data_IF_532667130229
#
_entry.id   IF_532667130229
#
_cell.length_a   1.000
_cell.length_b   1.000
_cell.length_c   1.000
_cell.angle_alpha   90.00
_cell.angle_beta   90.00
_cell.angle_gamma   90.00
#
_symmetry.space_group_name_H-M   'P 1'
#
loop_
_entity.id
_entity.type
_entity.pdbx_description
1 polymer ?
#
# COMPACT_ATOMS: atom_id res chain seq x y z
N UNK A 1 -4.02 -11.78 -37.98
CA UNK A 1 -4.89 -12.40 -36.79
C UNK A 1 -5.84 -11.71 -35.92
N UNK A 2 -5.93 -10.32 -35.66
CA UNK A 2 -6.40 -9.56 -34.69
C UNK A 2 -7.64 -9.35 -35.32
N UNK A 3 -8.12 -9.64 -36.46
CA UNK A 3 -9.93 -9.19 -36.67
C UNK A 3 -11.02 -10.36 -36.76
N UNK A 4 -10.71 -11.35 -35.75
CA UNK A 4 -11.40 -12.07 -35.28
C UNK A 4 -11.50 -12.06 -34.08
N UNK A 5 -10.88 -11.24 -33.43
CA UNK A 5 -11.30 -10.81 -31.69
C UNK A 5 -12.46 -9.91 -31.69
N UNK A 6 -13.43 -10.28 -31.48
CA UNK A 6 -14.36 -9.01 -31.16
C UNK A 6 -14.29 -7.91 -30.31
N UNK A 7 -13.42 -8.58 -29.21
CA UNK A 7 -13.28 -7.73 -27.62
C UNK A 7 -12.22 -6.80 -28.18
N UNK A 8 -11.01 -7.19 -29.07
CA UNK A 8 -10.10 -6.55 -29.63
C UNK A 8 -10.43 -5.17 -30.18
N UNK A 9 -11.84 -5.71 -31.58
CA UNK A 9 -12.31 -4.81 -32.79
C UNK A 9 -13.12 -3.62 -31.50
N UNK A 10 -13.94 -4.37 -30.49
CA UNK A 10 -14.36 -3.02 -29.94
C UNK A 10 -13.86 -1.99 -29.36
N UNK A 11 -12.55 -2.52 -28.79
CA UNK A 11 -11.32 -1.28 -27.85
C UNK A 11 -11.15 -0.43 -28.97
N UNK A 12 -11.15 -0.43 -30.39
CA UNK A 12 -10.53 0.34 -31.14
C UNK A 12 -11.42 1.79 -30.94
N UNK A 13 -12.89 1.77 -30.97
CA UNK A 13 -14.00 2.75 -30.77
C UNK A 13 -13.67 3.94 -29.86
N UNK A 14 -12.76 2.92 -28.52
CA UNK A 14 -12.43 3.78 -27.37
C UNK A 14 -11.05 4.46 -27.15
N UNK A 15 -10.66 5.66 -26.86
CA UNK A 15 -8.94 5.85 -26.28
C UNK A 15 -9.19 4.98 -24.88
N UNK A 16 -7.85 4.45 -25.28
CA UNK A 16 -6.93 3.68 -24.14
C UNK A 16 -7.54 4.49 -22.76
N UNK A 17 -7.68 3.36 -21.82
CA UNK A 17 -8.10 3.71 -20.33
C UNK A 17 -7.50 2.94 -19.87
N UNK A 18 -7.01 3.95 -18.23
CA UNK A 18 -6.02 3.31 -17.43
C UNK A 18 -7.02 2.43 -16.42
N UNK A 19 -6.57 1.59 -15.40
CA UNK A 19 -7.03 0.68 -14.60
C UNK A 19 -5.83 0.36 -13.64
N UNK A 20 -6.87 0.49 -12.33
CA UNK A 20 -5.52 0.27 -11.25
C UNK A 20 -5.71 -1.57 -11.14
N UNK A 21 -7.08 -1.92 -11.58
CA UNK A 21 -7.25 -3.28 -11.65
C UNK A 21 -5.62 -4.00 -12.74
N UNK A 22 -5.06 -5.52 -11.87
CA UNK A 22 -4.69 -5.80 -13.25
C UNK A 22 -4.92 -6.44 -14.10
N UNK A 23 -4.63 -6.53 -15.50
CA UNK A 23 -5.50 -8.06 -16.17
C UNK A 23 -6.41 -7.20 -17.09
N UNK A 24 -6.37 -5.70 -17.39
CA UNK A 24 -7.88 -5.48 -18.02
C UNK A 24 -7.69 -5.39 -19.25
N UNK A 25 -6.39 -5.82 -19.74
CA UNK A 25 -5.85 -6.03 -21.29
C UNK A 25 -5.68 -7.13 -21.47
N UNK A 26 -7.29 -8.13 -22.54
CA UNK A 26 -7.34 -9.18 -22.73
C UNK A 26 -5.81 -9.64 -23.79
N UNK A 27 -6.04 -8.55 -25.13
CA UNK A 27 -5.52 -8.64 -26.16
C UNK A 27 -4.48 -7.37 -26.35
N UNK A 28 -3.80 -7.54 -27.30
CA UNK A 28 -3.37 -6.82 -27.98
C UNK A 28 -4.02 -5.68 -29.00
N UNK A 29 -3.99 -4.41 -28.07
CA UNK A 29 -4.06 -3.05 -28.88
C UNK A 29 -3.38 -2.40 -29.38
N UNK A 30 -3.75 -1.93 -30.67
CA UNK A 30 -3.13 -1.35 -32.21
C UNK A 30 -3.55 0.22 -31.58
N UNK A 31 -2.60 1.00 -31.64
CA UNK A 31 -2.55 2.58 -30.95
C UNK A 31 -1.33 2.88 -32.23
N UNK A 32 -2.66 3.93 -33.41
CA UNK A 32 -1.87 4.60 -34.17
C UNK A 32 -1.07 5.96 -33.49
N UNK A 33 -0.36 5.95 -33.45
CA UNK A 33 0.69 6.80 -32.91
C UNK A 33 1.08 7.86 -33.42
N UNK A 34 2.02 6.91 -34.96
CA UNK A 34 3.03 7.65 -35.65
C UNK A 34 2.53 7.93 -36.77
N UNK A 35 3.02 8.94 -37.36
CA UNK A 35 2.59 9.54 -38.61
C UNK A 35 3.24 9.13 -39.79
N UNK A 36 4.31 8.30 -39.56
CA UNK A 36 4.88 6.97 -40.67
C UNK A 36 3.72 6.19 -40.89
N UNK A 37 2.51 5.56 -40.29
CA UNK A 37 1.60 4.55 -40.19
C UNK A 37 2.12 3.21 -39.71
N UNK A 38 3.05 3.37 -38.88
CA UNK A 38 3.97 2.60 -37.64
C UNK A 38 2.70 2.67 -36.53
N UNK A 39 2.63 1.14 -35.90
CA UNK A 39 1.77 1.75 -34.66
C UNK A 39 2.29 0.85 -33.50
N UNK A 40 1.95 1.84 -32.32
CA UNK A 40 2.05 1.53 -30.61
C UNK A 40 1.12 -0.31 -30.56
N UNK A 41 1.59 -0.84 -29.76
CA UNK A 41 0.86 -2.37 -29.05
C UNK A 41 0.83 -1.99 -27.84
N UNK A 42 -0.13 -2.14 -27.51
CA UNK A 42 -0.58 -2.17 -25.82
C UNK A 42 -0.67 -3.53 -25.71
N UNK A 43 0.07 -4.38 -24.85
CA UNK A 43 -0.17 -5.79 -24.74
C UNK A 43 -0.62 -6.43 -23.67
N UNK A 44 -1.37 -7.55 -23.48
CA UNK A 44 -1.40 -8.34 -21.70
C UNK A 44 -0.72 -8.05 -20.96
N UNK A 45 -0.81 -7.13 -19.71
CA UNK A 45 0.60 -7.28 -18.96
C UNK A 45 0.38 -8.81 -18.28
N UNK A 46 1.59 -8.91 -17.66
CA UNK A 46 2.33 -10.13 -17.17
C UNK A 46 1.52 -9.87 -15.49
N UNK A 47 0.63 -11.24 -15.67
CA UNK A 47 0.16 -11.26 -13.69
C UNK A 47 1.78 -11.67 -12.96
N UNK A 48 2.20 -11.09 -11.76
CA UNK A 48 3.07 -11.62 -11.04
C UNK A 48 2.48 -11.48 -9.27
N UNK A 49 2.31 -12.63 -9.30
CA UNK A 49 1.50 -12.88 -7.55
C UNK A 49 2.15 -12.53 -6.45
N UNK A 50 3.85 -12.25 -6.48
CA UNK A 50 4.08 -11.12 -5.61
C UNK A 50 4.27 -9.74 -5.62
N UNK A 51 3.35 -9.45 -6.36
CA UNK A 51 2.84 -7.84 -6.39
C UNK A 51 1.94 -7.67 -5.13
N UNK A 52 1.36 -6.62 -4.63
CA UNK A 52 0.75 -6.56 -3.46
C UNK A 52 -0.38 -5.99 -4.71
N UNK A 53 -0.55 -5.59 -6.02
CA UNK A 53 -1.91 -5.65 -6.85
C UNK A 53 -2.74 -7.03 -6.90
N UNK A 54 -1.54 -8.07 -6.74
CA UNK A 54 -2.28 -9.46 -6.92
C UNK A 54 -2.76 -10.41 -5.90
N UNK A 55 -2.70 -10.04 -4.53
CA UNK A 55 -2.71 -10.44 -3.43
C UNK A 55 -3.88 -9.31 -2.63
N UNK A 56 -4.53 -7.96 -3.33
CA UNK A 56 -5.23 -7.57 -2.53
C UNK A 56 -6.56 -7.66 -3.46
N UNK A 57 -7.70 -7.22 -2.55
CA UNK A 57 -9.27 -7.57 -3.22
C UNK A 57 -9.05 -6.36 -4.33
N UNK A 58 -9.52 -6.97 -5.56
CA UNK A 58 -9.95 -5.80 -6.51
C UNK A 58 -10.59 -4.45 -6.26
N UNK A 59 -11.35 -4.54 -4.84
CA UNK A 59 -12.15 -3.39 -4.38
C UNK A 59 -11.62 -2.51 -3.56
N UNK A 60 -10.42 -3.08 -2.98
CA UNK A 60 -9.55 -2.29 -2.11
C UNK A 60 -8.25 -1.65 -2.93
N UNK A 61 -8.11 -2.01 -4.53
CA UNK A 61 -6.92 -1.67 -5.42
C UNK A 61 -6.93 0.06 -5.36
N UNK A 62 -8.09 0.53 -5.52
CA UNK A 62 -8.53 2.17 -5.88
C UNK A 62 -8.04 2.68 -4.34
N UNK A 63 -7.95 2.04 -3.56
CA UNK A 63 -7.38 2.50 -2.11
C UNK A 63 -5.96 2.79 -1.97
N UNK A 64 -5.14 2.20 -2.93
CA UNK A 64 -3.54 1.77 -3.13
C UNK A 64 -3.02 2.82 -4.03
N UNK A 65 -4.09 3.10 -5.14
CA UNK A 65 -3.52 3.86 -6.12
C UNK A 65 -3.33 5.52 -5.66
N UNK A 66 -2.66 6.18 -5.66
CA UNK A 66 -2.31 7.74 -5.68
C UNK A 66 -3.31 8.60 -6.11
N UNK A 67 -4.15 8.94 -5.51
CA UNK A 67 -5.18 9.99 -6.26
C UNK A 67 -4.97 11.19 -6.47
N UNK A 68 -3.77 11.71 -5.71
CA UNK A 68 -3.01 13.01 -5.70
C UNK A 68 -1.69 12.88 -5.01
N UNK A 69 -1.50 14.02 -5.11
CA UNK A 69 0.59 13.94 -4.72
C UNK A 69 0.95 13.70 -3.70
N UNK A 70 1.47 12.60 -3.55
CA UNK A 70 1.79 12.14 -2.22
C UNK A 70 2.61 13.02 -1.27
N UNK A 71 1.71 12.89 -0.04
CA UNK A 71 2.65 13.80 0.97
C UNK A 71 2.92 12.97 2.03
N UNK A 72 4.05 13.63 2.51
CA UNK A 72 4.98 12.77 3.60
C UNK A 72 3.98 12.94 4.79
N UNK A 73 3.37 11.90 5.37
CA UNK A 73 2.94 11.99 7.05
C UNK A 73 4.23 11.04 8.04
N UNK A 74 4.37 12.80 8.48
CA UNK A 74 5.49 12.56 9.77
C UNK A 74 4.70 12.22 10.95
N UNK A 75 5.44 10.66 11.97
CA UNK A 75 5.37 10.30 12.85
C UNK A 75 6.13 10.07 13.67
N UNK A 76 6.36 10.73 15.22
CA UNK A 76 4.66 11.18 15.82
C UNK A 76 4.55 12.97 15.18
N UNK A 77 3.20 12.65 14.82
CA UNK A 77 2.57 13.67 14.45
C UNK A 77 1.78 14.80 15.86
N UNK A 78 2.22 15.71 15.82
CA UNK A 78 1.66 16.42 16.82
C UNK A 78 0.16 16.72 16.86
N UNK A 79 -0.55 16.39 15.76
CA UNK A 79 -1.81 16.58 15.68
C UNK A 79 -3.19 15.22 16.35
N UNK A 80 -2.19 13.76 16.00
CA UNK A 80 -3.07 12.89 15.79
C UNK A 80 -3.90 12.74 17.39
N UNK A 81 -4.72 12.66 17.57
CA UNK A 81 -6.21 11.98 18.56
C UNK A 81 -4.94 10.47 18.74
N UNK A 82 -3.96 10.90 19.79
CA UNK A 82 -3.44 9.25 20.21
C UNK A 82 -3.70 9.49 21.64
N UNK A 83 -4.08 7.45 21.96
CA UNK A 83 -4.49 7.30 23.05
C UNK A 83 -3.09 7.65 24.49
N UNK A 84 -3.92 8.10 25.36
CA UNK A 84 -2.47 9.45 26.52
C UNK A 84 -1.53 8.06 26.40
N UNK A 85 -1.86 6.93 26.85
CA UNK A 85 -0.81 5.92 27.30
C UNK A 85 0.36 5.92 25.83
N UNK A 86 -0.12 6.29 24.70
CA UNK A 86 1.11 6.07 24.04
C UNK A 86 1.69 7.13 23.68
N UNK A 87 0.86 8.31 23.83
CA UNK A 87 1.49 9.72 24.26
C UNK A 87 2.32 9.94 24.74
N UNK A 88 2.06 9.18 26.20
CA UNK A 88 2.87 9.14 27.42
C UNK A 88 4.40 8.41 27.33
N UNK A 89 4.07 7.10 26.86
CA UNK A 89 5.42 6.46 26.04
C UNK A 89 6.26 7.30 25.03
N UNK A 90 5.22 7.55 24.09
CA UNK A 90 6.16 8.46 23.22
C UNK A 90 6.95 9.66 23.95
N UNK A 91 6.89 10.17 24.51
CA UNK A 91 7.71 11.42 25.66
C UNK A 91 8.68 10.86 26.18
N UNK A 92 8.80 9.30 26.75
CA UNK A 92 9.79 9.11 27.62
C UNK A 92 11.11 8.11 26.78
N UNK A 93 10.26 7.48 25.81
CA UNK A 93 11.06 6.84 25.22
C UNK A 93 11.07 6.51 23.44
N UNK A 94 10.67 7.94 22.71
CA UNK A 94 10.07 7.93 21.32
C UNK A 94 9.26 7.20 20.82
N UNK A 95 9.91 6.79 19.43
CA UNK A 95 9.10 5.42 18.88
C UNK A 95 9.43 4.02 19.41
N UNK A 96 10.76 3.73 20.46
CA UNK A 96 11.03 2.72 20.83
C UNK A 96 9.66 1.98 21.47
N UNK A 97 9.26 0.27 21.06
CA UNK A 97 8.50 -0.29 21.87
C UNK A 97 7.19 -0.21 21.06
N UNK A 98 7.05 0.60 20.26
CA UNK A 98 5.81 0.80 19.21
C UNK A 98 5.42 0.59 18.20
N UNK A 99 4.53 -0.56 17.82
CA UNK A 99 4.25 -1.03 16.53
C UNK A 99 3.45 0.09 15.92
N UNK A 100 3.59 -0.36 14.56
CA UNK A 100 2.70 1.34 13.51
C UNK A 100 2.30 0.40 12.39
N UNK A 101 0.89 -0.19 12.43
CA UNK A 101 0.40 -0.52 11.01
C UNK A 101 -0.06 0.37 10.18
N UNK A 102 0.09 -0.22 9.00
CA UNK A 102 -0.39 0.92 7.49
C UNK A 102 -1.58 0.10 6.61
N UNK A 103 -2.91 -0.10 7.30
CA UNK A 103 -3.64 -0.90 7.28
C UNK A 103 -3.45 -2.26 7.43
N UNK A 104 -4.44 -2.75 7.11
CA UNK A 104 -3.95 -4.65 7.39
C UNK A 104 -2.79 -4.89 6.91
N UNK A 105 -1.53 -4.18 5.97
CA UNK A 105 -0.74 -4.45 4.55
C UNK A 105 0.74 -5.00 5.44
N UNK A 106 0.75 -3.48 6.36
CA UNK A 106 2.38 -3.75 6.84
C UNK A 106 2.33 -3.31 8.53
N UNK A 107 3.14 -4.08 8.99
CA UNK A 107 3.49 -3.73 10.35
C UNK A 107 5.30 -2.99 10.37
N UNK A 108 5.43 -1.93 11.53
CA UNK A 108 6.56 -1.88 11.55
C UNK A 108 7.10 -2.00 13.20
N UNK A 109 7.63 -3.23 13.92
CA UNK A 109 7.87 -3.15 14.73
C UNK A 109 9.64 -2.22 15.16
N UNK A 110 9.08 -0.86 15.95
CA UNK A 110 10.37 -0.35 16.47
C UNK A 110 10.99 -0.74 17.33
N UNK A 111 12.00 -1.63 17.92
CA UNK A 111 12.62 -2.19 18.54
C UNK A 111 13.44 -1.00 19.40
N UNK A 112 13.94 -0.25 18.61
CA UNK A 112 15.00 0.57 19.54
C UNK A 112 15.11 1.80 18.34
N UNK A 113 15.49 2.69 18.84
CA UNK A 113 15.27 4.45 18.10
C UNK A 113 15.75 5.28 19.05
N UNK A 114 16.62 6.50 19.06
CA UNK A 114 16.95 7.65 19.40
C UNK A 114 15.83 8.61 19.59
N UNK A 115 15.19 9.10 20.76
CA UNK A 115 14.21 9.83 21.37
C UNK A 115 13.78 10.58 20.53
N UNK A 116 14.40 11.34 19.42
CA UNK A 116 14.08 12.36 18.43
C UNK A 116 13.80 11.52 17.00
N UNK A 117 13.73 10.14 16.89
CA UNK A 117 13.67 9.78 15.70
C UNK A 117 12.28 9.78 15.27
N UNK A 118 12.18 10.03 14.08
CA UNK A 118 11.16 10.74 13.72
C UNK A 118 10.66 9.20 12.09
N UNK A 119 9.57 9.10 11.87
CA UNK A 119 9.51 8.11 10.64
C UNK A 119 8.18 8.87 9.73
N UNK A 120 8.83 8.91 8.56
CA UNK A 120 7.89 9.79 7.53
C UNK A 120 7.92 8.91 6.38
N UNK A 121 6.00 8.60 6.53
CA UNK A 121 5.40 7.88 5.54
C UNK A 121 4.75 8.75 4.23
N UNK A 122 5.34 7.97 2.95
CA UNK A 122 4.81 8.06 1.62
C UNK A 122 3.80 7.18 0.99
N UNK A 123 2.36 7.40 1.18
CA UNK A 123 1.20 6.78 0.66
C UNK A 123 0.01 7.39 0.08
N UNK A 124 -0.73 6.78 -0.20
CA UNK A 124 -2.08 7.18 -0.68
C UNK A 124 -2.66 7.39 1.18
N UNK A 125 -3.15 8.79 1.13
CA UNK A 125 -4.37 9.26 1.88
C UNK A 125 -5.45 8.50 2.80
N UNK A 126 -5.33 7.68 1.64
CA UNK A 126 -7.09 6.62 1.68
C UNK A 126 -6.29 5.42 2.99
N UNK A 127 -4.63 5.18 2.47
CA UNK A 127 -4.57 4.41 3.66
C UNK A 127 -3.60 4.76 5.06
N UNK A 128 -4.84 4.57 6.39
CA UNK A 128 -3.86 4.95 7.69
C UNK A 128 -3.51 4.36 8.31
N UNK A 129 -2.70 5.17 9.50
CA UNK A 129 -1.48 4.45 10.13
C UNK A 129 -2.50 4.68 11.14
N UNK A 130 -2.21 3.04 12.22
CA UNK A 130 -2.67 3.13 13.66
C UNK A 130 -1.58 2.48 14.27
N UNK A 131 -1.02 3.31 15.62
CA UNK A 131 -0.29 2.82 16.63
C UNK A 131 -0.25 2.11 17.46
N UNK A 132 0.40 0.90 18.18
CA UNK A 132 0.20 0.72 19.42
C UNK A 132 1.39 0.29 19.85
N UNK A 133 1.17 -0.08 21.52
CA UNK A 133 2.56 -0.98 21.90
C UNK A 133 2.63 -1.81 21.53
N UNK A 134 4.28 -2.47 21.28
CA UNK A 134 4.47 -3.46 20.63
C UNK A 134 3.88 -5.21 21.38
N UNK A 135 3.88 -4.99 22.52
CA UNK A 135 3.17 -5.92 23.24
C UNK A 135 2.15 -6.65 22.65
N UNK A 136 0.96 -5.36 22.48
CA UNK A 136 -0.56 -5.80 21.91
C UNK A 136 -0.61 -6.09 20.12
N UNK A 137 0.23 -5.32 19.55
CA UNK A 137 0.00 -5.85 18.27
C UNK A 137 -0.30 -6.95 17.65
N UNK A 138 0.10 -8.19 18.21
CA UNK A 138 -0.40 -9.23 17.63
C UNK A 138 -1.98 -9.52 18.04
N UNK A 139 -2.45 -9.53 19.11
CA UNK A 139 -3.41 -9.40 19.84
C UNK A 139 -4.78 -7.87 18.79
N UNK A 140 -3.79 -6.36 18.34
CA UNK A 140 -4.69 -5.64 18.21
C UNK A 140 -4.65 -6.13 16.69
N UNK A 141 -3.57 -6.80 15.65
CA UNK A 141 -3.84 -7.17 14.43
C UNK A 141 -5.21 -8.13 14.01
N UNK A 142 -5.38 -9.13 15.11
CA UNK A 142 -6.22 -10.13 15.00
C UNK A 142 -7.52 -9.61 15.18
N UNK A 143 -7.48 -8.56 16.17
CA UNK A 143 -8.83 -7.78 16.22
C UNK A 143 -9.43 -7.00 15.46
N UNK A 144 -9.06 -5.89 14.78
CA UNK A 144 -8.76 -4.99 14.24
C UNK A 144 -8.60 -5.51 12.35
N UNK A 145 -7.98 -6.40 12.24
CA UNK A 145 -7.61 -6.74 10.55
C UNK A 145 -9.33 -6.44 9.81
N UNK A 146 -9.82 -5.46 9.27
CA UNK A 146 -11.06 -5.70 8.42
C UNK A 146 -11.87 -4.35 9.12
N UNK A 147 -11.72 -4.52 10.03
CA UNK A 147 -12.45 -2.84 10.87
C UNK A 147 -11.94 -1.77 10.58
N UNK A 148 -10.71 -1.28 11.89
CA UNK A 148 -9.35 -0.61 11.43
C UNK A 148 -8.48 -0.92 10.26
N UNK A 149 -7.92 -1.99 10.62
CA UNK A 149 -7.05 -2.32 9.49
C UNK A 149 -7.43 -2.60 8.33
N UNK A 150 -7.62 -1.34 7.36
CA UNK A 150 -8.06 -1.79 5.72
C UNK A 150 -7.02 -1.54 5.03
N UNK A 151 -6.92 -1.56 4.15
CA UNK A 151 -7.32 -2.95 3.47
C UNK A 151 -6.76 -4.03 4.27
N UNK A 152 -7.20 -5.40 4.08
CA UNK A 152 -8.90 -5.67 3.36
C UNK A 152 -9.91 -5.33 3.81
N UNK A 153 -10.67 -4.60 3.16
CA UNK A 153 -11.99 -3.84 3.88
C UNK A 153 -13.33 -5.37 4.00
N UNK A 154 -13.56 -4.79 5.45
CA UNK A 154 -14.53 -5.69 5.57
C UNK A 154 -14.20 -7.12 6.13
N UNK A 155 -14.78 -7.63 7.31
CA UNK A 155 -14.19 -8.85 8.17
C UNK A 155 -14.46 -10.30 6.86
N UNK A 156 -15.55 -10.50 6.48
CA UNK A 156 -15.53 -11.58 5.39
C UNK A 156 -14.12 -11.99 4.51
N UNK A 157 -13.80 -10.59 4.68
CA UNK A 157 -12.45 -10.52 3.49
C UNK A 157 -11.01 -10.92 4.01
N UNK A 158 -11.37 -10.18 5.41
CA UNK A 158 -9.67 -10.73 6.39
C UNK A 158 -9.85 -11.98 6.76
N UNK A 159 -11.10 -12.95 6.62
CA UNK A 159 -10.63 -14.73 7.02
C UNK A 159 -10.11 -15.31 5.50
N UNK A 160 -9.77 -14.44 5.09
CA UNK A 160 -9.49 -15.40 3.64
C UNK A 160 -7.95 -14.68 2.97
N UNK A 161 -7.83 -13.31 4.17
CA UNK A 161 -6.34 -12.97 4.18
C UNK A 161 -5.19 -13.39 4.13
N UNK A 162 -4.42 -13.16 3.43
CA UNK A 162 -2.97 -14.45 3.81
C UNK A 162 -2.11 -13.72 4.76
N UNK A 163 -2.57 -12.14 5.16
CA UNK A 163 -2.05 -11.67 6.80
C UNK A 163 -0.47 -10.82 6.23
N UNK A 164 0.58 -11.26 7.26
CA UNK A 164 1.81 -10.24 7.23
C UNK A 164 2.68 -11.25 6.88
N UNK A 165 2.88 -11.74 5.62
CA UNK A 165 3.57 -13.16 5.46
C UNK A 165 5.18 -12.47 5.54
N UNK A 166 5.39 -11.55 5.34
CA UNK A 166 7.38 -11.29 4.94
C UNK A 166 7.60 -10.48 6.20
N UNK A 167 8.17 -11.12 7.32
CA UNK A 167 9.01 -10.75 8.17
C UNK A 167 10.62 -10.21 8.31
N UNK A 168 11.48 -9.10 8.21
CA UNK A 168 12.44 -8.13 7.81
C UNK A 168 12.94 -8.05 9.33
N UNK A 169 14.07 -8.13 10.12
CA UNK A 169 14.44 -7.25 10.47
C UNK A 169 15.75 -6.93 10.21
N UNK A 170 15.31 -5.00 10.65
CA UNK A 170 16.40 -4.47 9.94
C UNK A 170 17.32 -3.55 10.97
N UNK A 171 18.47 -3.18 10.73
CA UNK A 171 19.53 -2.77 11.18
C UNK A 171 19.39 -1.29 10.40
N UNK A 172 19.35 -0.11 10.70
CA UNK A 172 20.02 0.96 9.97
C UNK A 172 21.06 1.42 10.95
N UNK A 173 22.26 1.29 10.36
CA UNK A 173 23.45 1.82 10.87
C UNK A 173 23.33 3.64 11.14
N UNK A 174 23.61 4.06 11.61
CA UNK A 174 23.86 5.80 11.33
C UNK A 174 25.43 6.03 11.38
N UNK A 175 25.96 6.50 10.09
CA UNK A 175 27.34 6.81 9.57
C UNK A 175 27.38 8.20 9.80
N UNK A 176 26.60 9.54 9.92
CA UNK A 176 26.43 10.86 9.81
C UNK A 176 26.61 11.30 11.08
N UNK A 177 27.42 12.19 12.04
CA UNK A 177 26.72 12.30 13.27
C UNK A 177 27.35 13.88 13.05
N UNK A 178 27.43 14.58 11.63
CA UNK A 178 27.52 15.79 11.39
C UNK A 178 26.98 16.71 10.51
N UNK A 179 25.36 16.12 10.72
CA UNK A 179 24.56 17.02 9.68
C UNK A 179 23.21 17.34 10.57
#
# INVERSE_FOLDING_TARGET
MSYKDPVAASARKYKPIQSAVPGTTLGPIPIDAFLGGEKLYDTPGVHLHHRQAAVIHAEDLPTLAPQSRLRGQVFPSSGKNLDSQIANRMRSSGLSGLSIFWGGLVRIDVLKVLPETCLTFYGPKALQTHVVPTEEADEFYQKELGVLLTPPTGKEKADDWMGLETKRQLQIKYEDIER
#
